data_IF_613672568016
#
_entry.id   IF_613672568016
#
_cell.length_a   1.000
_cell.length_b   1.000
_cell.length_c   1.000
_cell.angle_alpha   90.00
_cell.angle_beta   90.00
_cell.angle_gamma   90.00
#
_symmetry.space_group_name_H-M   'P 1'
#
loop_
_entity.id
_entity.type
_entity.pdbx_description
1 polymer ?
#
# COMPACT_ATOMS: atom_id res chain seq x y z
N UNK A 1 43.76 30.89 -37.16
CA UNK A 1 42.55 31.47 -35.88
C UNK A 1 41.19 31.06 -36.69
N UNK A 2 41.05 29.95 -35.56
CA UNK A 2 40.32 29.74 -34.63
C UNK A 2 38.43 31.02 -34.47
N UNK A 3 37.53 29.71 -34.52
CA UNK A 3 36.33 30.13 -34.31
C UNK A 3 35.17 30.26 -34.88
N UNK A 4 33.94 29.51 -34.44
CA UNK A 4 33.65 28.53 -33.61
C UNK A 4 32.11 28.18 -33.71
N UNK A 5 31.88 26.96 -33.96
CA UNK A 5 30.60 26.51 -33.95
C UNK A 5 29.17 27.25 -32.96
N UNK A 6 28.19 27.70 -33.89
CA UNK A 6 26.82 27.76 -33.09
C UNK A 6 26.14 26.82 -33.91
N UNK A 7 25.69 25.17 -33.26
CA UNK A 7 24.85 24.99 -34.01
C UNK A 7 24.50 24.01 -32.51
N UNK A 8 23.60 23.81 -31.68
CA UNK A 8 23.69 23.65 -30.33
C UNK A 8 22.22 24.31 -29.86
N UNK A 9 21.32 23.93 -28.98
CA UNK A 9 20.93 24.00 -28.06
C UNK A 9 19.86 25.11 -28.09
N UNK A 10 18.90 24.06 -28.67
CA UNK A 10 17.07 24.36 -28.46
C UNK A 10 16.19 23.43 -28.81
N UNK A 11 16.73 22.37 -27.92
CA UNK A 11 15.73 21.27 -27.54
C UNK A 11 15.98 20.49 -26.20
N UNK A 12 15.78 21.27 -25.35
CA UNK A 12 15.63 20.67 -23.85
C UNK A 12 14.57 21.38 -22.95
N UNK A 13 14.12 22.14 -22.89
CA UNK A 13 12.94 22.69 -22.05
C UNK A 13 11.63 22.29 -22.38
N UNK A 14 11.00 21.66 -23.12
CA UNK A 14 9.53 20.91 -23.05
C UNK A 14 9.21 20.04 -22.11
N UNK A 15 10.08 19.03 -21.70
CA UNK A 15 9.22 17.56 -20.97
C UNK A 15 9.37 18.04 -19.22
N UNK A 16 9.89 19.25 -18.76
CA UNK A 16 9.39 19.45 -17.43
C UNK A 16 7.80 20.28 -16.99
N UNK A 17 7.38 20.88 -18.19
CA UNK A 17 6.05 21.25 -17.91
C UNK A 17 4.72 19.86 -18.05
N UNK A 18 5.01 18.89 -18.96
CA UNK A 18 3.76 17.95 -19.53
C UNK A 18 3.58 17.14 -18.01
N UNK A 19 5.04 17.05 -17.14
CA UNK A 19 4.58 15.98 -15.89
C UNK A 19 3.76 17.35 -14.61
N UNK A 20 3.73 17.90 -14.74
CA UNK A 20 3.30 19.36 -13.97
C UNK A 20 1.83 19.24 -14.07
N UNK A 21 1.82 19.76 -15.53
CA UNK A 21 0.27 19.35 -15.93
C UNK A 21 -0.99 18.18 -15.76
N UNK A 22 -0.08 17.07 -15.61
CA UNK A 22 -0.54 15.71 -15.17
C UNK A 22 -1.37 15.33 -14.17
N UNK A 23 -0.06 15.51 -13.36
CA UNK A 23 -0.38 15.25 -11.72
C UNK A 23 -1.66 16.48 -11.37
N UNK A 24 -1.76 17.87 -12.10
CA UNK A 24 -2.56 19.16 -11.66
C UNK A 24 -3.96 18.15 -12.24
N UNK A 25 -4.05 17.97 -12.68
CA UNK A 25 -5.29 17.09 -13.65
C UNK A 25 -6.39 16.08 -12.86
N UNK A 26 -5.26 15.19 -12.06
CA UNK A 26 -5.63 13.78 -11.14
C UNK A 26 -6.09 14.58 -10.12
N UNK A 27 -5.56 15.58 -9.28
CA UNK A 27 -5.29 16.48 -7.96
C UNK A 27 -6.60 17.82 -8.22
N UNK A 28 -7.01 17.71 -9.80
CA UNK A 28 -8.52 18.45 -9.62
C UNK A 28 -9.38 17.34 -9.78
N UNK A 29 -9.65 16.22 -10.85
CA UNK A 29 -10.49 15.41 -10.51
C UNK A 29 -10.46 14.44 -8.89
N UNK A 30 -9.86 14.29 -7.78
CA UNK A 30 -10.22 14.39 -6.84
C UNK A 30 -10.96 15.48 -6.11
N UNK A 31 -9.99 16.52 -6.20
CA UNK A 31 -11.09 17.81 -5.77
C UNK A 31 -12.62 17.60 -6.36
N UNK A 32 -12.50 17.89 -7.23
CA UNK A 32 -14.11 17.51 -7.90
C UNK A 32 -15.08 16.59 -7.64
N UNK A 33 -14.59 15.23 -7.29
CA UNK A 33 -14.79 14.48 -6.39
C UNK A 33 -15.31 14.85 -5.38
N UNK A 34 -14.62 14.84 -4.44
CA UNK A 34 -14.28 15.33 -2.78
C UNK A 34 -15.73 16.52 -2.73
N UNK A 35 -15.66 17.26 -3.59
CA UNK A 35 -16.59 18.33 -3.78
C UNK A 35 -18.21 17.97 -4.10
N UNK A 36 -18.09 17.02 -4.66
CA UNK A 36 -19.62 16.12 -4.99
C UNK A 36 -19.71 16.65 -6.25
N UNK A 37 -18.83 17.28 -6.49
CA UNK A 37 -19.11 17.50 -8.34
C UNK A 37 -19.23 16.14 -9.13
N UNK A 38 -19.80 15.19 -8.92
CA UNK A 38 -19.68 13.76 -9.59
C UNK A 38 -19.39 14.09 -11.21
N UNK A 39 -20.21 14.51 -11.88
CA UNK A 39 -20.43 14.38 -13.35
C UNK A 39 -18.89 15.45 -14.02
N UNK A 40 -18.07 16.36 -13.09
CA UNK A 40 -16.65 16.79 -13.35
C UNK A 40 -15.60 16.22 -13.29
N UNK A 41 -15.82 15.07 -11.98
CA UNK A 41 -14.41 14.63 -11.52
C UNK A 41 -14.67 13.65 -12.65
N UNK A 42 -15.79 13.02 -12.96
CA UNK A 42 -15.95 12.03 -14.09
C UNK A 42 -15.24 12.02 -15.10
N UNK A 43 -15.68 13.31 -16.03
CA UNK A 43 -14.50 13.58 -16.77
C UNK A 43 -13.05 14.25 -16.87
N UNK A 44 -13.11 14.58 -15.53
CA UNK A 44 -11.53 14.63 -15.44
C UNK A 44 -10.49 13.36 -15.32
N UNK A 45 -11.32 12.71 -14.62
CA UNK A 45 -10.91 11.06 -14.49
C UNK A 45 -10.57 10.49 -16.46
N UNK A 46 -11.82 10.63 -16.79
CA UNK A 46 -11.70 10.30 -18.11
C UNK A 46 -10.76 10.77 -18.94
N UNK A 47 -10.45 11.70 -18.89
CA UNK A 47 -9.37 12.76 -19.64
C UNK A 47 -8.16 12.26 -18.81
N UNK A 48 -7.73 12.14 -17.62
CA UNK A 48 -6.39 11.84 -17.00
C UNK A 48 -5.87 10.39 -16.60
N UNK A 49 -6.64 9.58 -17.02
CA UNK A 49 -6.80 8.13 -16.78
C UNK A 49 -5.57 7.20 -18.07
N UNK A 50 -6.01 7.88 -19.18
CA UNK A 50 -5.19 7.28 -19.98
C UNK A 50 -3.38 7.61 -20.50
N UNK A 51 -2.92 8.89 -19.33
CA UNK A 51 -2.18 9.52 -19.64
C UNK A 51 -1.21 8.60 -18.20
N UNK A 52 -1.88 8.22 -17.08
CA UNK A 52 -1.44 7.99 -15.76
C UNK A 52 -0.70 6.04 -16.58
N UNK A 53 0.66 6.26 -15.82
CA UNK A 53 1.60 5.12 -15.75
C UNK A 53 0.56 3.50 -15.70
N UNK A 54 1.33 2.52 -16.32
CA UNK A 54 0.27 0.87 -16.14
C UNK A 54 0.27 0.78 -14.59
N UNK A 55 0.59 1.20 -13.78
CA UNK A 55 0.76 0.81 -12.70
C UNK A 55 -0.56 1.78 -11.63
N UNK A 56 -0.97 2.75 -12.26
CA UNK A 56 -2.02 3.60 -11.68
C UNK A 56 -3.14 3.94 -12.21
N UNK A 57 -3.35 3.26 -13.27
CA UNK A 57 -4.23 3.61 -14.25
C UNK A 57 -5.52 2.49 -14.12
N UNK A 58 -5.61 1.39 -13.30
CA UNK A 58 -6.62 1.11 -13.11
C UNK A 58 -7.33 1.60 -11.92
N UNK A 59 -6.35 2.07 -10.61
CA UNK A 59 -6.97 3.09 -9.51
C UNK A 59 -7.06 4.25 -10.28
N UNK A 60 -6.88 4.67 -11.49
CA UNK A 60 -7.25 6.30 -11.91
C UNK A 60 -9.11 5.43 -12.31
N UNK A 61 -8.81 5.03 -13.30
CA UNK A 61 -10.54 4.14 -13.54
C UNK A 61 -11.34 3.92 -12.72
N UNK A 62 -10.78 3.34 -11.73
CA UNK A 62 -11.73 2.40 -10.29
C UNK A 62 -12.74 4.57 -9.43
N UNK A 63 -11.35 5.48 -9.76
CA UNK A 63 -12.09 6.40 -9.06
C UNK A 63 -13.06 7.12 -10.03
N UNK A 64 -12.70 7.02 -11.70
CA UNK A 64 -13.83 7.27 -12.50
C UNK A 64 -15.16 6.87 -12.62
N UNK A 65 -15.00 5.06 -12.19
CA UNK A 65 -16.20 4.22 -11.68
C UNK A 65 -17.05 4.67 -10.59
N UNK A 66 -16.07 4.90 -9.58
CA UNK A 66 -17.00 5.71 -8.68
C UNK A 66 -17.88 7.22 -8.83
N UNK A 67 -16.58 7.60 -9.46
CA UNK A 67 -17.57 9.39 -9.90
C UNK A 67 -18.97 9.52 -10.49
N UNK A 68 -19.05 8.62 -11.83
CA UNK A 68 -19.75 7.60 -13.03
C UNK A 68 -21.02 7.32 -11.92
N UNK A 69 -21.11 6.35 -10.83
CA UNK A 69 -21.84 5.91 -10.55
C UNK A 69 -22.65 7.08 -9.29
N UNK A 70 -21.81 8.02 -8.85
CA UNK A 70 -22.51 8.97 -7.83
C UNK A 70 -23.49 10.27 -8.98
N UNK A 71 -23.21 9.80 -10.20
CA UNK A 71 -24.10 11.12 -10.88
C UNK A 71 -25.36 11.04 -10.85
N UNK A 72 -25.95 10.07 -10.58
CA UNK A 72 -27.72 9.95 -10.83
C UNK A 72 -28.32 9.40 -11.73
N UNK A 73 -27.29 9.25 -13.08
CA UNK A 73 -27.96 9.12 -14.30
C UNK A 73 -27.26 7.56 -14.64
N UNK A 74 -28.28 7.08 -14.95
CA UNK A 74 -28.62 5.36 -15.19
C UNK A 74 -27.78 5.30 -16.60
N UNK A 75 -27.35 5.89 -17.34
CA UNK A 75 -26.42 5.75 -18.32
C UNK A 75 -25.36 5.92 -17.65
N UNK A 76 -24.93 6.52 -16.87
CA UNK A 76 -23.96 6.54 -16.08
C UNK A 76 -23.43 5.35 -15.52
N UNK A 77 -24.33 5.13 -14.85
CA UNK A 77 -24.36 3.91 -14.03
C UNK A 77 -24.11 2.41 -14.93
N UNK A 78 -24.31 2.56 -16.21
CA UNK A 78 -24.40 1.19 -16.65
C UNK A 78 -22.79 1.14 -17.59
N UNK A 79 -22.63 1.97 -17.22
CA UNK A 79 -21.02 2.50 -18.43
C UNK A 79 -19.89 2.44 -17.21
N UNK A 80 -20.46 2.77 -16.14
CA UNK A 80 -19.28 2.38 -14.85
C UNK A 80 -19.20 0.88 -14.83
N UNK A 81 -20.70 0.29 -14.76
CA UNK A 81 -20.45 -1.48 -14.47
C UNK A 81 -19.61 -1.83 -15.71
N UNK A 82 -19.63 -1.63 -16.52
CA UNK A 82 -19.01 -1.94 -18.02
C UNK A 82 -17.67 -2.12 -17.69
N UNK A 83 -16.98 -0.58 -17.20
CA UNK A 83 -15.98 0.12 -17.20
C UNK A 83 -15.33 -1.21 -15.64
N UNK A 84 -16.15 -1.19 -15.01
CA UNK A 84 -15.33 -1.96 -13.56
C UNK A 84 -15.20 -4.02 -14.21
N UNK A 85 -16.47 -4.06 -14.99
CA UNK A 85 -16.18 -5.64 -15.06
C UNK A 85 -14.87 -6.00 -16.10
N UNK A 86 -14.69 -4.65 -16.78
CA UNK A 86 -13.09 -4.79 -18.24
C UNK A 86 -12.24 -4.19 -17.12
N UNK A 87 -12.03 -3.58 -15.63
CA UNK A 87 -11.19 -3.55 -14.96
C UNK A 87 -11.32 -4.61 -14.23
N UNK A 88 -12.01 -5.23 -13.77
CA UNK A 88 -11.61 -6.95 -13.23
C UNK A 88 -10.78 -7.83 -14.09
N UNK A 89 -12.10 -8.39 -15.11
CA UNK A 89 -11.26 -8.97 -16.23
C UNK A 89 -9.63 -9.28 -16.79
N UNK A 90 -9.55 -7.79 -16.43
CA UNK A 90 -7.60 -7.05 -17.15
C UNK A 90 -6.52 -7.05 -16.13
N UNK A 91 -7.30 -6.94 -14.62
CA UNK A 91 -6.40 -6.80 -13.21
C UNK A 91 -6.24 -7.78 -13.12
N UNK A 92 -4.62 -8.12 -12.99
CA UNK A 92 -4.10 -9.43 -12.04
C UNK A 92 -4.63 -9.42 -10.87
N UNK A 93 -5.28 -10.66 -10.03
CA UNK A 93 -5.46 -10.83 -9.04
C UNK A 93 -4.52 -10.33 -8.10
N UNK A 94 -3.37 -10.54 -7.96
CA UNK A 94 -2.61 -10.46 -7.36
C UNK A 94 -1.98 -9.24 -7.04
N UNK A 95 -2.44 -7.78 -7.59
CA UNK A 95 -2.34 -6.27 -7.75
C UNK A 95 -3.09 -6.34 -6.14
N UNK A 96 -2.90 -4.90 -5.61
CA UNK A 96 -3.42 -4.94 -4.53
C UNK A 96 -4.77 -3.92 -4.49
N UNK A 97 -4.98 -3.06 -5.93
CA UNK A 97 -5.97 -2.88 -6.71
C UNK A 97 -7.38 -3.99 -6.55
N UNK A 98 -6.99 -5.04 -6.97
CA UNK A 98 -7.73 -6.20 -7.25
C UNK A 98 -8.79 -6.24 -6.36
N UNK A 99 -8.78 -6.81 -5.02
CA UNK A 99 -9.63 -6.38 -3.83
C UNK A 99 -10.60 -5.10 -4.30
N UNK A 100 -9.95 -3.70 -4.05
CA UNK A 100 -10.93 -2.47 -3.71
C UNK A 100 -12.11 -2.94 -5.68
N UNK A 101 -11.57 -3.44 -6.46
CA UNK A 101 -12.71 -3.91 -7.77
C UNK A 101 -13.42 -4.72 -7.23
N UNK A 102 -13.43 -5.86 -6.84
CA UNK A 102 -14.23 -6.70 -6.44
C UNK A 102 -15.35 -6.42 -5.38
N UNK A 103 -14.83 -5.63 -4.57
CA UNK A 103 -15.25 -5.12 -3.40
C UNK A 103 -16.27 -4.16 -3.96
N UNK A 104 -16.09 -3.46 -4.81
CA UNK A 104 -16.65 -2.15 -5.78
C UNK A 104 -17.90 -2.88 -6.33
N UNK A 105 -17.30 -4.01 -7.04
CA UNK A 105 -18.69 -4.63 -8.03
C UNK A 105 -19.32 -5.35 -6.98
N UNK A 106 -19.12 -6.28 -6.30
CA UNK A 106 -20.09 -6.29 -5.10
C UNK A 106 -21.09 -5.73 -4.38
N UNK A 107 -20.85 -4.21 -4.20
CA UNK A 107 -21.71 -2.97 -4.18
C UNK A 107 -22.53 -2.96 -5.35
N UNK A 108 -22.16 -3.10 -6.73
CA UNK A 108 -23.39 -2.27 -7.73
C UNK A 108 -23.69 -3.90 -7.60
N UNK A 109 -23.82 -4.82 -7.59
CA UNK A 109 -24.30 -5.95 -7.76
C UNK A 109 -25.32 -5.89 -6.62
N UNK A 110 -24.85 -5.50 -5.74
CA UNK A 110 -26.03 -5.43 -4.40
C UNK A 110 -26.95 -4.29 -4.71
N UNK A 111 -26.73 -3.44 -5.11
CA UNK A 111 -27.28 -2.17 -5.63
C UNK A 111 -28.35 -2.39 -7.01
N UNK A 112 -27.94 -3.23 -7.71
CA UNK A 112 -28.51 -3.77 -8.53
C UNK A 112 -30.07 -4.87 -8.64
N UNK A 113 -29.65 -5.80 -6.69
CA UNK A 113 -31.02 -6.72 -6.91
C UNK A 113 -30.29 -8.27 -7.11
N UNK A 114 -28.51 -7.67 -7.32
CA UNK A 114 -28.41 -9.55 -8.02
C UNK A 114 -27.08 -9.61 -6.82
N UNK A 115 -27.65 -10.18 -5.97
CA UNK A 115 -27.40 -10.56 -4.87
C UNK A 115 -26.34 -11.91 -4.08
N UNK A 116 -27.05 -12.89 -5.48
CA UNK A 116 -25.65 -14.21 -4.85
C UNK A 116 -24.52 -13.87 -5.67
N UNK A 117 -24.46 -13.16 -6.94
CA UNK A 117 -23.37 -12.58 -7.40
C UNK A 117 -22.48 -11.17 -6.73
N UNK A 118 -23.56 -10.42 -6.11
CA UNK A 118 -22.80 -9.56 -5.18
C UNK A 118 -22.09 -10.43 -3.92
N UNK A 119 -22.55 -11.75 -3.69
CA UNK A 119 -21.77 -12.14 -1.97
C UNK A 119 -20.78 -13.14 -2.92
N UNK A 120 -20.89 -13.28 -4.36
CA UNK A 120 -19.53 -14.21 -5.02
C UNK A 120 -18.41 -12.97 -4.78
N UNK A 121 -18.80 -12.10 -5.66
CA UNK A 121 -17.95 -10.81 -5.73
C UNK A 121 -17.27 -10.76 -4.53
N UNK A 122 -17.89 -10.52 -3.64
CA UNK A 122 -17.62 -10.16 -1.68
C UNK A 122 -16.29 -11.28 -1.62
N UNK A 123 -16.67 -12.37 -1.88
CA UNK A 123 -15.72 -13.54 -0.85
C UNK A 123 -14.43 -13.48 -1.95
N UNK A 124 -14.68 -12.81 -3.26
CA UNK A 124 -13.34 -12.55 -3.90
C UNK A 124 -12.52 -11.47 -3.56
N UNK A 125 -13.21 -10.25 -2.93
CA UNK A 125 -12.84 -9.16 -2.44
C UNK A 125 -11.76 -9.81 -1.15
N UNK A 126 -12.62 -10.53 -0.32
CA UNK A 126 -11.84 -10.79 0.80
C UNK A 126 -11.05 -11.51 0.78
N UNK A 127 -10.66 -13.08 -0.01
CA UNK A 127 -9.85 -13.59 -0.10
C UNK A 127 -8.72 -12.93 -1.07
N UNK A 128 -8.27 -11.92 -1.65
CA UNK A 128 -7.13 -10.93 -2.40
C UNK A 128 -7.04 -9.57 -1.65
N UNK A 129 -7.87 -9.56 -0.39
CA UNK A 129 -8.01 -8.43 0.46
C UNK A 129 -5.95 -7.90 1.06
N UNK A 130 -5.97 -7.09 2.08
CA UNK A 130 -5.11 -6.89 2.78
C UNK A 130 -5.44 -6.39 4.02
N UNK A 131 -4.65 -6.56 5.20
CA UNK A 131 -5.37 -6.26 6.45
C UNK A 131 -6.24 -4.92 6.93
N UNK A 132 -5.34 -4.01 6.15
CA UNK A 132 -5.96 -2.85 6.56
C UNK A 132 -7.30 -2.16 5.70
N UNK A 133 -7.97 -3.38 4.71
CA UNK A 133 -9.12 -3.31 3.94
C UNK A 133 -10.35 -4.26 4.96
N UNK A 134 -10.04 -4.90 5.76
CA UNK A 134 -10.55 -5.62 6.77
C UNK A 134 -12.13 -4.85 7.11
N UNK A 135 -11.95 -3.64 7.71
CA UNK A 135 -12.73 -2.51 8.67
C UNK A 135 -13.99 -2.12 7.53
N UNK A 136 -13.83 -2.23 6.07
CA UNK A 136 -14.26 -1.64 5.12
C UNK A 136 -14.99 -2.74 4.55
N UNK A 137 -14.64 -3.73 4.85
CA UNK A 137 -15.04 -5.21 3.81
C UNK A 137 -16.04 -5.29 4.83
N UNK A 138 -15.91 -5.60 6.20
CA UNK A 138 -16.71 -6.06 7.45
C UNK A 138 -18.30 -4.92 7.11
N UNK A 139 -18.20 -3.65 6.75
CA UNK A 139 -19.54 -3.27 6.72
C UNK A 139 -20.14 -3.28 5.26
N UNK A 140 -19.62 -4.06 4.11
CA UNK A 140 -19.99 -4.54 2.89
C UNK A 140 -20.29 -6.02 3.15
N UNK A 141 -20.16 -6.67 4.34
CA UNK A 141 -20.49 -7.79 4.34
C UNK A 141 -21.66 -8.05 5.11
N UNK A 142 -21.83 -6.90 6.32
CA UNK A 142 -23.23 -6.54 6.97
C UNK A 142 -24.37 -6.19 5.82
N UNK A 143 -24.05 -5.49 4.70
CA UNK A 143 -24.63 -5.25 4.22
C UNK A 143 -25.38 -6.23 2.92
N UNK A 144 -24.39 -6.96 2.56
CA UNK A 144 -24.76 -8.47 1.83
C UNK A 144 -25.25 -9.12 2.06
N UNK A 145 -25.18 -9.82 3.55
CA UNK A 145 -25.53 -11.00 4.66
C UNK A 145 -26.75 -10.32 4.63
N UNK A 146 -27.76 -9.03 4.84
CA UNK A 146 -28.82 -8.67 5.19
C UNK A 146 -29.61 -9.12 4.02
N UNK A 147 -29.33 -9.36 2.76
CA UNK A 147 -29.84 -9.52 1.35
C UNK A 147 -29.89 -11.37 0.77
N UNK A 148 -28.88 -12.05 0.99
CA UNK A 148 -28.25 -13.09 0.88
C UNK A 148 -28.12 -14.04 2.22
N UNK A 149 -28.42 -15.35 1.97
CA UNK A 149 -28.04 -16.40 2.89
C UNK A 149 -27.01 -17.33 2.03
N UNK A 150 -25.94 -16.94 2.60
CA UNK A 150 -24.77 -18.04 2.25
C UNK A 150 -23.30 -18.45 3.43
N UNK A 151 -23.11 -19.43 3.63
CA UNK A 151 -22.68 -20.33 4.81
C UNK A 151 -21.10 -19.79 4.33
N UNK A 152 -20.50 -20.32 3.56
CA UNK A 152 -19.22 -19.77 2.67
C UNK A 152 -18.95 -17.90 2.96
N UNK A 153 -20.28 -17.17 2.59
CA UNK A 153 -19.88 -16.08 2.43
C UNK A 153 -20.03 -15.29 4.48
N UNK A 154 -20.84 -16.30 4.82
CA UNK A 154 -20.67 -16.06 6.24
C UNK A 154 -18.96 -16.45 7.45
N UNK A 155 -18.42 -17.49 6.54
CA UNK A 155 -17.00 -17.95 7.10
C UNK A 155 -16.46 -16.82 6.50
N UNK A 156 -16.08 -16.50 5.51
CA UNK A 156 -15.12 -15.07 4.82
C UNK A 156 -15.22 -14.48 5.77
N UNK A 157 -16.29 -13.55 5.63
CA UNK A 157 -16.94 -12.78 6.58
C UNK A 157 -16.74 -12.86 7.89
N UNK A 158 -16.52 -13.83 8.46
CA UNK A 158 -16.13 -13.98 10.02
C UNK A 158 -14.45 -14.04 10.10
N UNK A 159 -13.93 -14.37 8.69
CA UNK A 159 -12.24 -13.97 8.89
C UNK A 159 -11.58 -12.55 8.62
N UNK A 160 -12.88 -11.89 8.48
CA UNK A 160 -12.07 -10.40 8.88
C UNK A 160 -11.77 -9.84 10.11
N UNK A 161 -12.57 -10.46 11.27
CA UNK A 161 -12.45 -10.50 12.29
C UNK A 161 -10.74 -10.51 13.19
N UNK A 162 -9.61 -11.60 12.49
CA UNK A 162 -8.73 -11.77 12.73
C UNK A 162 -7.42 -11.63 11.60
N UNK A 163 -6.77 -10.26 11.70
CA UNK A 163 -5.74 -10.12 10.14
C UNK A 163 -4.85 -11.36 10.31
N UNK A 164 -4.53 -12.06 11.00
CA UNK A 164 -3.94 -13.21 10.73
C UNK A 164 -4.31 -14.00 9.72
N UNK A 165 -5.78 -14.69 9.53
CA UNK A 165 -6.52 -15.31 8.86
C UNK A 165 -6.41 -14.84 7.58
N UNK A 166 -6.34 -13.33 7.15
CA UNK A 166 -6.59 -12.94 5.96
C UNK A 166 -5.32 -13.24 5.30
N UNK A 167 -3.85 -12.84 5.89
CA UNK A 167 -2.61 -13.16 5.34
C UNK A 167 -2.84 -14.62 4.76
N UNK A 168 -3.22 -15.70 5.58
CA UNK A 168 -3.00 -16.92 5.09
C UNK A 168 -3.85 -17.25 4.28
N UNK A 169 -5.38 -16.46 4.06
CA UNK A 169 -6.19 -16.70 3.21
C UNK A 169 -5.50 -16.01 1.51
N UNK A 170 -4.95 -15.47 1.45
CA UNK A 170 -4.26 -14.58 0.23
C UNK A 170 -3.15 -15.13 0.11
N UNK A 171 -2.61 -15.95 0.82
CA UNK A 171 -1.57 -16.29 0.63
C UNK A 171 -1.97 -18.03 0.18
N UNK A 172 -2.57 -18.95 0.25
CA UNK A 172 -3.34 -20.05 -0.11
C UNK A 172 -4.14 -19.44 -1.97
N UNK A 173 -5.27 -18.36 -1.74
CA UNK A 173 -5.51 -17.27 -2.96
C UNK A 173 -4.27 -17.94 -4.25
N UNK A 174 -3.39 -17.13 -3.61
CA UNK A 174 -1.86 -16.91 -4.59
C UNK A 174 -1.48 -18.12 -5.19
N UNK A 175 -0.98 -19.25 -3.90
CA UNK A 175 -0.50 -20.24 -4.67
C UNK A 175 -1.60 -21.12 -5.72
N UNK A 176 -3.28 -21.07 -5.51
CA UNK A 176 -3.91 -21.65 -6.61
C UNK A 176 -3.56 -20.61 -7.87
N UNK A 177 -3.64 -19.56 -7.82
CA UNK A 177 -3.34 -18.93 -9.07
C UNK A 177 -2.57 -19.30 -9.82
N UNK A 178 -1.29 -19.22 -9.16
CA UNK A 178 0.15 -19.86 -10.03
C UNK A 178 -0.11 -21.13 -10.57
N UNK A 179 -0.62 -21.69 -9.51
CA UNK A 179 -0.50 -23.25 -9.96
C UNK A 179 -1.63 -23.52 -11.40
N UNK A 180 -3.08 -22.43 -11.67
CA UNK A 180 -3.65 -22.61 -13.02
C UNK A 180 -3.53 -21.61 -13.72
N UNK A 181 -1.70 -20.90 -13.87
CA UNK A 181 -1.28 -20.84 -15.02
C UNK A 181 -0.25 -21.31 -15.70
N UNK A 182 -0.04 -22.73 -14.80
CA UNK A 182 0.69 -23.46 -15.57
C UNK A 182 0.19 -24.20 -16.26
N UNK A 183 0.79 -24.34 -18.11
CA UNK A 183 0.45 -25.16 -18.71
C UNK A 183 0.65 -26.66 -18.31
N UNK A 184 -0.46 -27.45 -18.67
CA UNK A 184 -0.14 -28.84 -18.48
C UNK A 184 1.12 -29.50 -18.97
N UNK A 185 2.34 -29.16 -18.48
CA UNK A 185 3.19 -29.94 -19.46
C UNK A 185 3.01 -31.44 -19.18
N UNK A 186 2.29 -32.00 -19.88
CA UNK A 186 2.45 -33.65 -20.11
C UNK A 186 3.68 -34.36 -19.24
N UNK A 187 3.55 -34.87 -18.29
CA UNK A 187 4.46 -35.69 -18.10
C UNK A 187 5.18 -36.76 -19.06
N UNK A 188 5.64 -36.93 -18.76
CA UNK A 188 7.14 -37.77 -19.49
C UNK A 188 8.58 -37.81 -18.39
N UNK A 189 9.18 -39.48 -18.03
CA UNK A 189 9.77 -39.45 -16.76
C UNK A 189 11.27 -39.55 -16.63
N UNK A 190 11.47 -39.74 -15.44
CA UNK A 190 12.51 -39.28 -14.85
C UNK A 190 14.03 -39.89 -15.36
N UNK A 191 14.66 -39.45 -15.65
CA UNK A 191 16.73 -39.89 -15.57
C UNK A 191 16.78 -40.17 -14.26
N UNK A 192 17.21 -40.98 -13.35
CA UNK A 192 17.93 -41.52 -12.03
C UNK A 192 19.30 -40.65 -12.02
N UNK A 193 19.91 -40.72 -10.77
CA UNK A 193 20.68 -39.82 -10.01
C UNK A 193 22.23 -39.80 -10.45
N UNK A 194 22.91 -38.76 -10.62
CA UNK A 194 23.91 -38.53 -11.03
C UNK A 194 24.64 -38.08 -9.38
N UNK A 195 25.72 -38.87 -9.01
CA UNK A 195 26.76 -38.84 -7.55
C UNK A 195 27.34 -37.99 -7.79
N UNK A 196 28.18 -36.81 -7.04
CA UNK A 196 29.32 -36.29 -6.68
C UNK A 196 29.11 -36.06 -5.33
N UNK A 197 30.28 -36.59 -4.72
CA UNK A 197 31.07 -36.58 -3.48
C UNK A 197 31.25 -35.54 -2.96
N UNK A 198 31.38 -35.37 -1.67
CA UNK A 198 31.69 -33.66 -1.05
C UNK A 198 32.63 -32.77 -0.74
N UNK A 199 32.54 -31.83 -0.09
CA UNK A 199 33.19 -30.70 1.29
C UNK A 199 34.05 -29.76 0.10
N UNK A 200 34.20 -28.41 1.23
CA UNK A 200 33.89 -28.59 2.29
C UNK A 200 33.40 -26.97 2.69
N UNK A 201 33.00 -27.11 4.44
CA UNK A 201 32.71 -25.95 5.29
C UNK A 201 33.71 -24.94 5.29
N UNK A 202 32.57 -23.58 5.31
CA UNK A 202 33.59 -22.48 5.75
C UNK A 202 32.62 -21.51 6.91
N UNK A 203 33.14 -22.29 7.87
CA UNK A 203 33.00 -21.48 9.06
C UNK A 203 31.46 -20.08 9.57
N UNK A 204 31.30 -20.37 10.91
CA UNK A 204 30.93 -19.25 11.67
C UNK A 204 31.63 -18.63 12.44
N UNK A 205 32.05 -17.42 12.46
CA UNK A 205 32.04 -16.53 13.85
C UNK A 205 30.90 -16.75 14.65
N UNK A 206 30.78 -17.46 15.97
CA UNK A 206 30.21 -17.03 17.33
C UNK A 206 30.77 -15.62 17.82
N UNK A 207 29.58 -14.87 18.64
CA UNK A 207 29.72 -14.48 19.55
C UNK A 207 30.75 -13.27 19.72
N UNK A 208 30.07 -12.02 19.93
CA UNK A 208 30.68 -11.06 21.15
C UNK A 208 29.26 -10.28 22.30
N UNK A 209 29.85 -10.94 23.66
CA UNK A 209 28.72 -10.76 24.78
C UNK A 209 29.03 -8.51 25.07
N UNK A 210 28.54 -7.96 25.71
CA UNK A 210 28.14 -7.31 25.75
C UNK A 210 29.02 -6.01 26.02
N UNK A 211 29.26 -5.26 25.44
CA UNK A 211 30.20 -3.73 25.52
C UNK A 211 29.71 -2.60 26.39
N UNK A 212 29.98 -2.35 27.76
CA UNK A 212 29.42 -1.07 28.21
C UNK A 212 28.72 0.15 27.69
N UNK A 213 27.44 0.43 28.70
CA UNK A 213 27.37 1.94 28.36
C UNK A 213 28.08 2.66 28.12
N UNK A 214 28.15 4.07 27.83
CA UNK A 214 28.21 5.68 27.77
C UNK A 214 27.19 6.20 28.98
N UNK A 215 27.75 6.65 29.44
CA UNK A 215 26.98 7.14 30.58
C UNK A 215 25.73 8.46 30.07
N UNK A 216 25.47 8.53 30.69
CA UNK A 216 23.89 9.95 30.10
C UNK A 216 24.84 11.58 30.17
N UNK A 217 25.10 12.12 29.75
CA UNK A 217 25.57 13.49 29.80
C UNK A 217 23.80 14.53 30.26
N UNK A 218 24.58 15.24 31.95
CA UNK A 218 23.38 15.59 32.48
C UNK A 218 22.32 16.83 32.25
N UNK A 219 21.15 16.71 33.00
CA UNK A 219 20.62 17.70 32.84
C UNK A 219 21.34 19.04 32.10
N UNK A 220 20.25 19.32 30.86
CA UNK A 220 20.40 21.10 31.06
C UNK A 220 19.19 21.42 30.05
N UNK A 221 18.60 22.61 30.81
CA UNK A 221 17.36 23.55 30.71
C UNK A 221 16.41 22.87 29.50
N UNK A 222 15.24 22.96 29.19
CA UNK A 222 14.30 22.57 28.25
C UNK A 222 14.07 23.25 26.99
N UNK A 223 15.17 23.02 25.99
CA UNK A 223 15.22 23.42 24.61
C UNK A 223 14.24 22.68 24.17
N UNK A 224 13.50 23.48 23.37
CA UNK A 224 12.35 22.67 22.75
C UNK A 224 12.94 22.11 21.67
N UNK A 225 12.78 21.09 21.43
CA UNK A 225 13.54 20.45 20.28
C UNK A 225 12.39 19.71 19.40
N UNK A 226 12.43 19.28 18.03
CA UNK A 226 12.02 18.56 17.64
C UNK A 226 12.24 17.15 16.83
N UNK A 227 11.54 16.24 17.14
CA UNK A 227 11.57 14.65 16.65
C UNK A 227 11.12 14.07 15.59
N UNK A 228 11.41 13.35 14.92
CA UNK A 228 10.86 12.40 14.02
C UNK A 228 10.33 11.19 14.85
N UNK A 229 8.92 10.61 15.15
CA UNK A 229 8.58 9.55 15.60
C UNK A 229 8.58 8.48 14.05
N UNK A 230 9.13 7.59 13.88
CA UNK A 230 9.03 6.85 12.92
C UNK A 230 8.41 5.75 13.65
N UNK A 231 7.83 5.35 14.42
CA UNK A 231 6.65 4.35 14.89
C UNK A 231 6.38 4.45 16.71
N UNK A 232 5.09 3.48 16.86
CA UNK A 232 4.96 3.41 18.16
C UNK A 232 4.24 1.97 18.18
N UNK A 233 5.24 1.23 19.12
CA UNK A 233 5.42 -0.65 18.94
C UNK A 233 4.72 -0.92 20.80
N UNK A 234 3.63 -1.48 20.08
CA UNK A 234 3.38 -2.37 22.05
C UNK A 234 4.41 -3.43 22.58
N UNK A 235 5.56 -3.51 21.93
CA UNK A 235 6.43 -4.50 22.42
C UNK A 235 7.80 -4.31 21.82
N UNK A 236 8.73 -4.33 23.05
CA UNK A 236 9.98 -3.77 22.87
C UNK A 236 10.82 -4.47 21.50
N UNK A 237 10.65 -5.23 21.11
CA UNK A 237 10.90 -6.59 20.45
C UNK A 237 10.58 -5.87 18.60
N UNK A 238 9.78 -5.66 18.77
CA UNK A 238 9.44 -4.50 17.17
C UNK A 238 9.70 -3.25 17.15
N UNK A 239 9.95 -2.78 18.30
CA UNK A 239 11.04 -1.64 18.41
C UNK A 239 12.33 -1.49 17.72
N UNK A 240 12.66 -2.60 18.19
CA UNK A 240 14.18 -2.99 18.01
C UNK A 240 14.65 -3.83 16.75
N UNK A 241 13.17 -4.22 16.10
CA UNK A 241 13.48 -4.71 14.93
C UNK A 241 13.27 -3.04 13.97
N UNK A 242 12.93 -2.88 13.57
CA UNK A 242 13.11 -1.12 13.39
C UNK A 242 14.23 -0.67 13.30
N UNK A 243 14.70 -0.23 14.83
CA UNK A 243 16.03 0.25 15.04
C UNK A 243 17.12 -0.35 14.26
N UNK A 244 16.96 -1.83 14.25
CA UNK A 244 18.04 -2.55 14.14
C UNK A 244 18.44 -2.45 11.71
N UNK A 245 17.01 -2.38 11.43
CA UNK A 245 16.41 -2.02 9.98
C UNK A 245 17.10 -0.59 9.88
N UNK A 246 17.05 0.28 10.54
CA UNK A 246 17.32 1.75 10.15
C UNK A 246 19.17 2.00 10.83
N UNK A 247 19.50 1.52 11.67
CA UNK A 247 20.88 1.40 11.96
C UNK A 247 21.48 1.03 10.67
N UNK A 248 21.17 -0.09 10.06
CA UNK A 248 21.84 -0.70 8.73
C UNK A 248 21.60 0.05 8.14
N UNK A 249 20.81 1.26 7.67
CA UNK A 249 20.90 2.13 6.54
C UNK A 249 21.55 3.55 7.16
N UNK A 250 22.09 3.57 8.44
CA UNK A 250 23.21 4.77 8.69
C UNK A 250 22.03 5.50 9.49
N UNK A 251 20.92 5.20 9.96
CA UNK A 251 19.95 6.38 10.20
C UNK A 251 20.43 5.69 11.77
N UNK A 252 20.20 6.75 12.51
CA UNK A 252 20.18 7.07 14.11
C UNK A 252 19.19 7.02 14.87
N UNK A 253 18.50 6.19 15.64
CA UNK A 253 17.41 5.91 16.41
C UNK A 253 17.56 5.62 17.59
N UNK A 254 16.29 6.28 18.16
CA UNK A 254 16.49 5.76 19.76
C UNK A 254 15.00 5.43 20.20
N UNK A 255 14.84 4.64 21.00
CA UNK A 255 13.39 4.19 21.54
C UNK A 255 13.15 4.92 23.16
N UNK A 256 12.06 5.26 22.94
CA UNK A 256 11.80 6.00 24.10
C UNK A 256 10.64 5.12 24.78
N UNK A 257 10.42 4.35 26.08
CA UNK A 257 9.61 3.92 26.78
C UNK A 257 8.09 4.65 27.21
N UNK A 258 7.11 5.02 26.94
CA UNK A 258 5.79 5.84 27.83
C UNK A 258 5.25 5.19 27.80
N UNK A 259 4.72 4.59 28.94
CA UNK A 259 3.59 4.45 29.77
C UNK A 259 2.49 5.10 29.09
N UNK A 260 0.88 4.18 28.85
CA UNK A 260 0.33 4.73 27.81
C UNK A 260 -0.87 3.84 28.88
N UNK A 261 -1.58 4.71 30.07
CA UNK A 261 -2.71 4.04 31.21
C UNK A 261 -1.83 2.21 31.67
N UNK A 262 -2.42 1.31 31.31
CA UNK A 262 -1.93 0.26 31.81
C UNK A 262 -1.37 -0.54 30.89
N UNK A 263 -0.67 0.11 29.61
CA UNK A 263 0.47 -0.35 28.69
C UNK A 263 1.35 0.52 28.52
N UNK A 264 2.98 -0.26 28.38
CA UNK A 264 3.91 0.55 27.96
C UNK A 264 4.04 0.62 26.46
N UNK A 265 4.51 1.69 25.91
CA UNK A 265 4.72 2.05 24.31
C UNK A 265 6.05 2.26 24.18
N UNK A 266 6.69 1.77 23.04
CA UNK A 266 7.82 1.64 22.19
C UNK A 266 7.78 2.91 21.83
N UNK A 267 8.34 4.31 21.62
CA UNK A 267 8.12 5.09 20.16
C UNK A 267 9.66 4.85 19.67
N UNK A 268 9.58 4.57 18.91
CA UNK A 268 10.76 4.65 17.69
C UNK A 268 10.67 6.08 17.14
N UNK A 269 11.99 7.02 17.39
CA UNK A 269 12.37 8.13 17.43
C UNK A 269 13.68 8.35 16.29
N UNK A 270 13.86 9.25 15.78
CA UNK A 270 14.71 10.10 15.04
C UNK A 270 15.50 11.07 14.79
N UNK A 271 16.69 11.72 15.15
CA UNK A 271 16.96 13.03 15.18
C UNK A 271 16.60 14.05 16.52
N UNK A 272 17.48 14.98 16.77
CA UNK A 272 16.95 16.03 17.46
C UNK A 272 16.96 16.85 16.27
N UNK A 273 16.11 18.31 16.09
CA UNK A 273 16.12 19.34 15.38
C UNK A 273 15.32 20.24 15.74
N UNK A 274 16.13 22.02 15.98
CA UNK A 274 16.05 22.69 15.98
C UNK A 274 14.16 23.16 15.82
N UNK A 275 14.44 22.82 14.60
CA UNK A 275 12.86 23.58 13.98
C UNK A 275 12.36 22.36 13.18
N UNK A 276 11.02 22.72 12.77
CA UNK A 276 10.17 21.35 11.85
C UNK A 276 10.51 21.50 11.00
N UNK A 277 11.19 22.23 9.94
CA UNK A 277 11.50 22.02 8.63
C UNK A 277 12.20 21.40 8.70
N UNK A 278 13.87 21.55 9.51
CA UNK A 278 14.98 20.94 9.56
C UNK A 278 14.84 19.10 9.57
N UNK A 279 13.45 18.91 10.42
CA UNK A 279 13.01 17.55 10.50
C UNK A 279 12.11 16.87 9.40
N UNK A 280 11.68 17.93 8.73
CA UNK A 280 10.97 17.53 7.59
C UNK A 280 11.87 17.52 6.43
N UNK A 281 12.78 18.06 6.07
CA UNK A 281 14.06 17.90 5.50
C UNK A 281 15.03 16.80 5.58
N UNK A 282 15.63 16.47 6.30
CA UNK A 282 16.11 15.19 7.24
C UNK A 282 15.03 14.09 6.69
N UNK A 283 13.72 13.92 7.00
CA UNK A 283 12.79 13.16 6.21
C UNK A 283 12.64 13.23 5.17
N UNK A 284 12.41 13.72 4.01
CA UNK A 284 12.63 13.72 2.65
C UNK A 284 13.73 13.39 2.14
N UNK A 285 15.17 13.36 2.87
CA UNK A 285 16.35 13.19 2.20
C UNK A 285 16.30 11.92 2.95
N UNK A 286 16.46 11.18 3.97
CA UNK A 286 16.36 9.90 4.35
C UNK A 286 15.68 8.63 4.82
N UNK A 287 14.56 9.40 5.04
CA UNK A 287 13.15 8.69 5.60
C UNK A 287 12.23 8.42 3.72
N UNK A 288 12.01 9.49 3.24
CA UNK A 288 10.88 9.35 1.86
C UNK A 288 11.02 8.00 0.90
N UNK A 289 12.49 7.91 0.26
CA UNK A 289 13.54 6.74 -0.07
C UNK A 289 12.97 5.71 0.39
N UNK A 290 13.05 5.53 1.64
CA UNK A 290 12.80 4.45 2.29
C UNK A 290 10.93 3.70 2.66
N UNK A 291 10.15 4.69 2.05
CA UNK A 291 8.94 4.66 2.19
C UNK A 291 8.57 4.56 3.97
N UNK A 292 9.12 5.00 5.01
CA UNK A 292 9.06 5.24 5.80
C UNK A 292 7.80 6.25 6.55
N UNK A 293 7.04 5.81 7.16
CA UNK A 293 6.52 7.10 8.18
C UNK A 293 6.71 7.40 9.25
N UNK A 294 6.97 8.52 9.37
CA UNK A 294 7.45 9.52 10.37
C UNK A 294 5.69 10.79 10.70
N UNK A 295 6.01 11.35 11.65
CA UNK A 295 5.09 11.82 12.56
C UNK A 295 6.08 13.10 12.90
N UNK A 296 6.01 14.25 12.48
CA UNK A 296 7.22 15.27 13.78
C UNK A 296 6.48 15.54 14.33
N UNK A 297 7.07 15.49 15.84
CA UNK A 297 7.13 15.93 17.41
C UNK A 297 7.73 17.29 17.86
N UNK A 298 7.04 18.10 18.46
CA UNK A 298 8.04 18.93 19.33
C UNK A 298 8.03 17.96 20.96
N UNK A 299 9.33 17.88 21.10
CA UNK A 299 9.18 17.94 22.61
C UNK A 299 9.82 18.80 23.40
N UNK A 300 9.60 19.62 24.10
CA UNK A 300 9.66 20.21 25.23
C UNK A 300 10.08 19.84 26.64
#
# INVERSE_FOLDING_TARGET
>A
MKFWNVRGIAFALLSVFAASAFAQTMADAHKAYVAGNWKEAAAAYEAACPKEPDSLRAECYLWNVLALSQTGSAQSFKIAGKRLDSLIQTTNPQRAIYADLMMTSAQFRLYLGKYDKAAEDLIQAIETSHPHQAIVLQKVCKAVKAKVKSEDLNDRCNLLNNPDSLKAIRTASQAKATAATEPAKVAAPEPKPVVAEPAPAVEQPKTAAPVAAPAAPAATAPIEYWTLQLGAFGTKSNADLLVSNLKKQKISCTIIEQPRGEKTLYLVQTGKFDTKDQAIDFAANKLAPLKIEYQPLLKR
#
